data_IF_553328936181
#
_entry.id   IF_553328936181
#
_cell.length_a   1.000
_cell.length_b   1.000
_cell.length_c   1.000
_cell.angle_alpha   90.00
_cell.angle_beta   90.00
_cell.angle_gamma   90.00
#
_symmetry.space_group_name_H-M   'P 1'
#
loop_
_entity.id
_entity.type
_entity.pdbx_description
1 polymer ?
#
# COMPACT_ATOMS: atom_id res chain seq x y z
N UNK A 1 21.01 12.86 -1.23
CA UNK A 1 20.82 11.50 0.11
C UNK A 1 19.41 11.95 0.55
N UNK A 2 18.33 10.44 1.07
CA UNK A 2 17.20 10.89 1.09
C UNK A 2 17.99 11.66 3.16
N UNK A 3 17.19 12.88 3.08
CA UNK A 3 17.12 13.00 4.69
C UNK A 3 16.57 11.85 5.87
N UNK A 4 17.18 11.55 6.85
CA UNK A 4 16.59 10.89 7.60
C UNK A 4 14.99 11.07 8.17
N UNK A 5 14.76 12.58 8.36
CA UNK A 5 13.76 12.81 8.17
C UNK A 5 12.55 12.46 7.38
N UNK A 6 12.80 12.54 6.05
CA UNK A 6 11.79 11.93 5.11
C UNK A 6 12.07 10.66 5.36
N UNK A 7 12.75 9.72 4.97
CA UNK A 7 12.67 8.01 5.70
C UNK A 7 11.73 8.14 6.81
N UNK A 8 12.36 8.26 7.43
CA UNK A 8 11.04 8.31 9.16
C UNK A 8 9.45 8.56 8.65
N UNK A 9 9.50 9.85 7.79
CA UNK A 9 8.08 10.24 7.52
C UNK A 9 7.56 9.23 6.45
N UNK A 10 8.07 8.30 5.71
CA UNK A 10 8.10 7.70 4.32
C UNK A 10 7.38 6.35 5.10
N UNK A 11 8.41 5.86 5.82
CA UNK A 11 8.17 4.62 7.11
C UNK A 11 7.04 4.72 7.73
N UNK A 12 6.36 5.71 8.14
CA UNK A 12 5.28 6.17 9.14
C UNK A 12 4.09 6.06 8.15
N UNK A 13 4.49 6.50 7.13
CA UNK A 13 3.08 6.95 6.08
C UNK A 13 2.95 5.11 5.10
N UNK A 14 3.78 4.54 5.29
CA UNK A 14 3.75 3.30 4.56
C UNK A 14 3.08 2.20 5.78
N UNK A 15 3.48 2.58 7.09
CA UNK A 15 2.40 1.82 8.02
C UNK A 15 0.94 2.41 8.56
N UNK A 16 0.49 3.67 7.94
CA UNK A 16 -0.51 3.53 8.27
C UNK A 16 -1.38 3.19 7.32
N UNK A 17 -0.73 3.58 5.80
CA UNK A 17 -1.66 3.01 4.29
C UNK A 17 -1.91 1.36 4.54
N UNK A 18 -0.89 1.08 5.18
CA UNK A 18 -0.88 -0.26 5.99
C UNK A 18 -1.68 -1.12 6.60
N UNK A 19 -2.29 -0.08 7.63
CA UNK A 19 -3.19 -0.60 8.55
C UNK A 19 -4.06 -0.19 7.90
N UNK A 20 -4.69 1.09 6.93
CA UNK A 20 -5.70 1.33 6.63
C UNK A 20 -6.26 0.07 5.94
N UNK A 21 -5.51 -0.63 4.66
CA UNK A 21 -5.60 -1.25 3.85
C UNK A 21 -6.10 -2.44 4.58
N UNK A 22 -5.33 -3.19 5.66
CA UNK A 22 -5.45 -4.39 6.31
C UNK A 22 -6.93 -4.19 6.88
N UNK A 23 -7.38 -3.10 7.84
CA UNK A 23 -8.57 -3.00 8.10
C UNK A 23 -10.13 -3.18 7.25
N UNK A 24 -9.59 -2.21 5.60
CA UNK A 24 -10.42 -2.52 4.62
C UNK A 24 -10.28 -3.72 4.73
N UNK A 25 -9.18 -4.57 4.38
CA UNK A 25 -9.65 -6.57 3.74
C UNK A 25 -10.64 -7.12 5.24
N UNK A 26 -10.31 -6.65 5.74
CA UNK A 26 -11.72 -7.76 6.82
C UNK A 26 -12.69 -6.44 7.26
N UNK A 27 -12.91 -5.93 6.63
CA UNK A 27 -14.42 -5.36 6.64
C UNK A 27 -15.28 -6.37 6.05
N UNK A 28 -16.36 -6.42 6.10
CA UNK A 28 -17.77 -7.57 5.80
C UNK A 28 -18.16 -7.20 4.74
N UNK A 29 -18.31 -7.57 3.84
CA UNK A 29 -19.05 -7.92 2.24
C UNK A 29 -20.67 -7.13 2.51
N UNK A 30 -20.57 -6.39 2.08
CA UNK A 30 -22.42 -5.78 2.08
C UNK A 30 -23.02 -6.32 1.75
N UNK A 31 -24.63 -6.15 2.31
CA UNK A 31 -25.75 -7.39 2.18
C UNK A 31 -26.18 -6.93 0.63
N UNK A 32 -26.38 -8.32 -0.11
CA UNK A 32 -27.27 -7.94 -1.43
C UNK A 32 -26.35 -7.94 -2.52
N UNK A 33 -24.87 -8.33 -2.42
CA UNK A 33 -24.42 -8.36 -3.48
C UNK A 33 -24.74 -9.51 -4.60
N UNK A 34 -24.50 -8.72 -6.40
CA UNK A 34 -24.46 -9.87 -6.91
C UNK A 34 -23.61 -11.54 -7.21
N UNK A 35 -23.42 -12.21 -7.85
CA UNK A 35 -22.08 -13.08 -7.81
C UNK A 35 -20.97 -12.34 -8.31
N UNK A 36 -21.46 -11.54 -9.35
CA UNK A 36 -20.60 -11.08 -10.11
C UNK A 36 -19.59 -9.79 -9.18
N UNK A 37 -20.40 -9.38 -8.14
CA UNK A 37 -19.79 -8.02 -7.38
C UNK A 37 -19.44 -8.91 -6.27
N UNK A 38 -19.48 -10.29 -5.59
CA UNK A 38 -18.80 -11.12 -5.11
C UNK A 38 -17.48 -11.67 -5.31
N UNK A 39 -17.60 -12.13 -6.86
CA UNK A 39 -16.13 -12.10 -7.30
C UNK A 39 -15.27 -10.91 -7.19
N UNK A 40 -15.52 -9.94 -7.90
CA UNK A 40 -14.55 -8.19 -8.26
C UNK A 40 -14.47 -8.00 -6.52
N UNK A 41 -15.11 -8.24 -5.40
CA UNK A 41 -14.80 -7.80 -4.06
C UNK A 41 -13.71 -9.25 -3.59
N UNK A 42 -14.23 -9.82 -3.81
CA UNK A 42 -12.83 -11.55 -3.38
C UNK A 42 -11.56 -10.45 -4.00
N UNK A 43 -11.43 -10.45 -5.43
CA UNK A 43 -10.50 -9.92 -6.53
C UNK A 43 -9.92 -8.55 -5.39
N UNK A 44 -10.63 -7.88 -5.32
CA UNK A 44 -10.09 -6.53 -4.09
C UNK A 44 -9.46 -6.81 -3.14
N UNK A 45 -10.45 -7.68 -2.63
CA UNK A 45 -9.82 -8.54 -0.68
C UNK A 45 -8.35 -9.15 -1.31
N UNK A 46 -8.26 -10.02 -1.55
CA UNK A 46 -6.71 -10.80 -2.60
C UNK A 46 -5.77 -9.64 -2.81
N UNK A 47 -5.83 -8.38 -3.53
CA UNK A 47 -5.24 -7.26 -3.64
C UNK A 47 -4.84 -6.75 -2.47
N UNK A 48 -5.81 -5.75 -1.99
CA UNK A 48 -5.65 -5.71 -1.07
C UNK A 48 -4.76 -6.06 0.21
N UNK A 49 -4.95 -7.08 0.49
CA UNK A 49 -4.09 -8.58 0.84
C UNK A 49 -2.68 -8.45 0.32
N UNK A 50 -1.99 -8.14 -0.81
CA UNK A 50 -1.00 -8.21 -1.17
C UNK A 50 -0.32 -6.71 -1.11
N UNK A 51 -1.09 -5.79 -1.34
CA UNK A 51 -0.53 -4.30 -1.32
C UNK A 51 0.08 -4.10 0.58
N UNK A 52 -1.07 -4.93 1.39
CA UNK A 52 -0.28 -5.12 2.37
C UNK A 52 1.08 -5.88 2.73
N UNK A 53 0.90 -7.06 2.31
CA UNK A 53 2.68 -7.17 2.34
C UNK A 53 3.57 -6.52 1.56
N UNK A 54 3.48 -5.72 1.04
CA UNK A 54 4.29 -4.99 -0.30
C UNK A 54 4.69 -4.08 1.11
N UNK A 55 3.93 -3.21 1.55
CA UNK A 55 4.00 -2.69 1.96
C UNK A 55 4.76 -2.84 3.82
N UNK A 56 4.45 -3.60 3.85
CA UNK A 56 4.99 -4.11 5.32
C UNK A 56 6.58 -4.00 4.94
N UNK A 57 6.44 -5.01 3.48
CA UNK A 57 8.70 -5.62 3.36
C UNK A 57 8.80 -4.21 3.07
N UNK A 58 7.99 -3.38 2.36
CA UNK A 58 9.04 -1.91 2.46
C UNK A 58 9.07 -1.39 3.31
N UNK A 59 8.04 -1.12 4.21
CA UNK A 59 8.48 -0.59 5.75
C UNK A 59 9.39 -0.91 6.46
N UNK A 60 9.70 -2.70 6.92
CA UNK A 60 10.75 -3.04 7.15
C UNK A 60 11.91 -2.47 6.56
N UNK A 61 12.13 -3.05 5.33
CA UNK A 61 13.09 -2.23 4.55
C UNK A 61 13.82 -0.74 4.93
N UNK A 62 12.59 0.07 5.07
CA UNK A 62 12.91 1.91 5.50
C UNK A 62 13.49 1.18 7.10
N UNK A 63 12.86 0.77 7.90
CA UNK A 63 13.41 0.61 8.96
C UNK A 63 14.94 -0.12 9.14
N UNK A 64 15.19 -0.84 8.40
CA UNK A 64 16.66 -1.55 8.59
C UNK A 64 17.81 -0.52 8.25
N UNK A 65 17.17 0.24 6.88
CA UNK A 65 18.12 1.44 6.39
C UNK A 65 18.19 2.47 7.77
N UNK A 66 17.37 2.51 8.43
CA UNK A 66 17.46 3.98 9.65
C UNK A 66 18.04 3.40 10.59
N UNK A 67 18.03 1.88 10.07
CA UNK A 67 19.44 1.21 11.45
C UNK A 67 20.93 0.95 11.23
N UNK A 68 21.27 1.02 9.92
CA UNK A 68 22.38 0.97 9.04
C UNK A 68 22.78 1.98 8.20
N UNK A 69 22.91 3.15 9.42
CA UNK A 69 23.05 4.46 9.06
C UNK A 69 24.13 4.81 8.16
N UNK A 70 26.06 3.87 9.02
CA UNK A 70 26.80 4.53 8.54
C UNK A 70 27.40 3.32 7.64
N UNK A 71 26.51 2.50 7.49
CA UNK A 71 27.47 1.11 6.76
C UNK A 71 27.78 1.32 5.51
N UNK A 72 28.43 0.95 4.71
CA UNK A 72 28.85 1.20 2.91
C UNK A 72 27.70 0.73 2.44
N UNK A 73 27.10 -0.57 3.32
CA UNK A 73 26.21 -0.79 2.31
C UNK A 73 24.57 -0.34 1.95
N UNK A 74 24.45 0.93 3.23
CA UNK A 74 23.63 1.76 3.03
C UNK A 74 23.12 2.52 1.69
N UNK A 75 24.34 2.92 0.91
CA UNK A 75 23.49 3.60 -0.05
C UNK A 75 23.09 2.58 -1.10
N UNK A 76 23.48 1.08 -1.58
CA UNK A 76 22.97 0.53 -2.27
C UNK A 76 21.74 0.21 -1.78
N UNK A 77 21.51 -0.47 -0.35
CA UNK A 77 19.97 -0.71 -0.01
C UNK A 77 19.16 0.77 -0.14
N UNK A 78 19.35 1.81 0.07
CA UNK A 78 18.92 3.09 -0.25
C UNK A 78 18.57 3.15 -1.48
N UNK A 79 19.14 2.93 -2.49
CA UNK A 79 18.56 3.03 -4.10
C UNK A 79 17.64 2.03 -3.78
N UNK A 80 18.01 0.69 -3.50
CA UNK A 80 16.85 -0.31 -3.47
C UNK A 80 15.85 -0.25 -2.74
N UNK A 81 15.62 0.85 -1.96
CA UNK A 81 14.35 0.77 -1.39
C UNK A 81 13.89 2.14 -1.88
N UNK A 82 14.43 3.10 -2.74
CA UNK A 82 13.98 3.82 -3.60
C UNK A 82 12.98 3.44 -4.57
N UNK A 83 14.23 2.54 -5.84
CA UNK A 83 13.11 1.43 -6.46
C UNK A 83 11.72 0.42 -6.15
N UNK A 84 11.92 0.33 -4.98
CA UNK A 84 10.71 -0.69 -4.74
C UNK A 84 9.58 0.35 -4.13
N UNK A 85 10.01 1.24 -3.50
CA UNK A 85 8.90 2.40 -3.18
C UNK A 85 8.46 3.05 -4.50
N UNK A 86 9.05 3.39 -5.45
CA UNK A 86 8.42 3.91 -6.65
C UNK A 86 7.54 2.41 -7.53
N UNK A 87 8.04 1.69 -7.28
CA UNK A 87 7.72 0.30 -7.85
C UNK A 87 6.09 0.09 -7.19
N UNK A 88 5.97 0.41 -5.86
CA UNK A 88 5.02 -0.19 -5.07
C UNK A 88 3.99 1.13 -5.32
N UNK A 89 4.29 2.42 -5.48
CA UNK A 89 3.77 3.73 -5.70
C UNK A 89 2.79 3.15 -6.92
N UNK A 90 3.24 3.10 -8.17
CA UNK A 90 3.03 2.62 -9.66
C UNK A 90 2.15 1.67 -9.76
N UNK A 91 2.20 0.14 -8.85
CA UNK A 91 1.83 -0.76 -8.65
C UNK A 91 -0.68 -1.01 -8.27
N UNK A 92 0.35 0.29 -7.31
CA UNK A 92 -0.98 0.68 -6.17
C UNK A 92 -1.90 1.76 -7.15
N UNK A 93 -1.12 2.59 -7.78
CA UNK A 93 -1.81 3.50 -8.88
C UNK A 93 -2.71 2.69 -9.76
N UNK A 94 -2.18 2.16 -10.51
CA UNK A 94 -2.82 0.50 -11.54
C UNK A 94 -3.55 0.35 -11.44
N UNK A 95 -3.63 -0.26 -10.27
CA UNK A 95 -4.49 -1.40 -9.19
C UNK A 95 -5.89 -0.13 -9.36
N UNK A 96 -5.66 0.67 -8.24
CA UNK A 96 -6.33 1.86 -8.34
C UNK A 96 -7.30 2.69 -9.08
N UNK A 97 -6.74 2.24 -10.27
CA UNK A 97 -7.50 2.88 -11.62
C UNK A 97 -8.37 1.78 -12.41
N UNK A 98 -7.63 0.29 -12.06
CA UNK A 98 -8.64 -0.81 -12.58
C UNK A 98 -10.21 -1.17 -11.41
N UNK A 99 -9.87 -0.64 -10.19
CA UNK A 99 -11.26 -0.77 -9.45
C UNK A 99 -11.97 0.75 -8.75
N UNK A 100 -11.80 1.97 -9.87
CA UNK A 100 -12.58 2.88 -9.55
C UNK A 100 -13.27 2.53 -10.82
N UNK A 101 -13.20 1.29 -11.65
CA UNK A 101 -14.50 1.14 -12.49
C UNK A 101 -15.26 0.38 -11.46
N UNK A 102 -15.32 -0.08 -10.39
CA UNK A 102 -16.03 -1.54 -10.09
C UNK A 102 -17.40 -0.68 -8.77
N UNK A 103 -18.38 -1.01 -8.97
CA UNK A 103 -19.69 -1.25 -8.74
C UNK A 103 -19.96 0.30 -7.45
N UNK A 104 -20.87 1.10 -7.19
CA UNK A 104 -21.16 2.28 -6.34
C UNK A 104 -21.40 1.23 -5.13
N UNK A 105 -21.34 -0.12 -4.72
CA UNK A 105 -21.64 -0.93 -3.24
C UNK A 105 -20.00 -0.92 -2.84
N UNK A 106 -19.14 -0.78 -3.43
CA UNK A 106 -17.44 -0.88 -3.42
C UNK A 106 -17.12 0.93 -2.83
N UNK A 107 -17.54 1.39 -3.53
CA UNK A 107 -17.38 2.71 -3.88
C UNK A 107 -16.66 3.46 -2.47
N UNK A 108 -17.27 3.22 -1.02
CA UNK A 108 -16.91 4.02 0.11
C UNK A 108 -15.05 3.23 0.99
N UNK A 109 -15.47 1.52 0.15
CA UNK A 109 -14.22 0.98 0.82
C UNK A 109 -12.64 1.83 -0.25
N UNK A 110 -13.36 1.48 -1.54
CA UNK A 110 -12.79 1.97 -2.52
C UNK A 110 -11.34 3.44 -2.68
N UNK A 111 -12.46 4.41 -1.92
CA UNK A 111 -12.39 5.55 -1.85
C UNK A 111 -11.44 5.66 -0.75
N UNK A 112 -11.64 5.24 0.31
CA UNK A 112 -10.58 5.29 1.79
C UNK A 112 -9.53 4.80 1.16
N UNK A 113 -9.58 3.51 0.41
CA UNK A 113 -8.37 2.85 -0.39
C UNK A 113 -7.15 3.72 -1.11
N UNK A 114 -7.92 4.22 -1.76
CA UNK A 114 -7.43 5.71 -2.97
C UNK A 114 -6.66 6.77 -1.93
N UNK A 115 -7.83 7.15 -0.50
CA UNK A 115 -7.49 8.31 0.02
C UNK A 115 -5.80 7.71 0.47
N UNK A 116 -5.82 6.42 1.04
CA UNK A 116 -4.68 5.97 1.38
C UNK A 116 -3.05 5.78 1.17
N UNK A 117 -3.51 5.52 -0.44
CA UNK A 117 -2.84 5.01 -0.96
C UNK A 117 -2.55 7.00 -1.70
N UNK A 118 -3.23 7.37 -2.07
CA UNK A 118 -2.88 8.74 -2.16
C UNK A 118 -1.57 9.82 -1.22
N UNK A 119 -2.15 9.30 -0.26
CA UNK A 119 -0.84 9.64 0.96
C UNK A 119 0.57 8.34 0.81
N UNK A 120 1.01 7.87 -0.01
CA UNK A 120 1.91 7.76 -0.55
C UNK A 120 2.87 8.19 -1.36
N UNK A 121 1.67 9.12 -2.13
CA UNK A 121 2.18 9.54 -2.85
C UNK A 121 3.90 10.82 -2.59
#
# INVERSE_FOLDING_TARGET
MIDRRQLETRVKILKETRKVLYKLSKQSSPRGLTTLEKAELKKYNSWLGIACKQLDNLSKHGEKLLKLKDSPGASEMQQSFNLQYLQLQQDMQAQNRQFTLVSNIMKVKHDTAKSAINNVR
#
